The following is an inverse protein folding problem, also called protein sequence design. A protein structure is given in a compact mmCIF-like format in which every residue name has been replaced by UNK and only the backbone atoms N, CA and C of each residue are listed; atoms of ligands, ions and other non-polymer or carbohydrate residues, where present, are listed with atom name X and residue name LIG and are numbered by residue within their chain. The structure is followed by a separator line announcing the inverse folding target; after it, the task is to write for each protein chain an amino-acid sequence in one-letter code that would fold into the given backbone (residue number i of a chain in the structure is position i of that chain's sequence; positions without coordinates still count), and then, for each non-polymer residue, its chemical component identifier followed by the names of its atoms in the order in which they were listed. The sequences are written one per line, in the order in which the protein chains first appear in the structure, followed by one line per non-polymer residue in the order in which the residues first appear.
data_IF_761146110820
#
_entry.id   IF_761146110820
#
_cell.length_a   1.000
_cell.length_b   1.000
_cell.length_c   1.000
_cell.angle_alpha   90.00
_cell.angle_beta   90.00
_cell.angle_gamma   90.00
#
_symmetry.space_group_name_H-M   'P 1'
#
loop_
_entity.id
_entity.type
_entity.pdbx_description
1 polymer ?
#
# COMPACT_ATOMS: atom_id res chain seq x y z
N UNK A 1 65.14 75.91 -1.68
CA UNK A 1 64.99 75.45 -0.31
C UNK A 1 65.06 74.18 -0.18
N UNK A 2 66.11 73.32 -0.28
CA UNK A 2 66.83 72.14 1.02
C UNK A 2 65.47 71.01 1.22
N UNK A 3 65.81 69.39 1.33
CA UNK A 3 67.33 69.12 1.37
C UNK A 3 67.17 68.08 0.91
N UNK A 4 67.82 67.00 0.48
CA UNK A 4 67.54 65.73 0.26
C UNK A 4 67.17 64.29 2.01
N UNK A 5 66.48 63.84 1.38
CA UNK A 5 67.04 62.44 1.90
C UNK A 5 66.27 61.08 0.97
N UNK A 6 67.56 60.26 1.17
CA UNK A 6 67.11 58.92 0.48
C UNK A 6 66.05 58.05 0.46
N UNK A 7 65.91 57.27 -0.34
CA UNK A 7 65.29 55.88 -0.53
C UNK A 7 65.90 55.30 -0.09
N UNK A 8 65.74 53.91 1.02
CA UNK A 8 65.84 52.58 1.16
C UNK A 8 65.02 52.08 0.84
N UNK A 9 65.30 50.73 0.05
CA UNK A 9 64.28 49.55 -0.15
C UNK A 9 63.99 48.32 1.01
N UNK A 10 62.32 48.72 1.42
CA UNK A 10 62.40 47.30 2.33
C UNK A 10 62.95 46.06 2.23
N UNK A 11 63.53 45.33 2.80
CA UNK A 11 64.28 44.22 2.95
C UNK A 11 63.20 42.81 2.99
N UNK A 12 62.24 42.06 2.22
CA UNK A 12 61.81 40.87 2.02
C UNK A 12 62.50 40.00 2.61
N UNK A 13 63.74 39.76 2.41
CA UNK A 13 64.28 38.60 2.33
C UNK A 13 64.58 37.61 3.79
N UNK A 14 64.68 39.36 4.73
CA UNK A 14 64.55 39.02 6.41
C UNK A 14 63.32 38.43 7.20
N UNK A 15 62.74 37.89 6.92
CA UNK A 15 61.25 37.58 7.22
C UNK A 15 61.84 35.68 7.27
N UNK A 16 62.14 35.00 5.98
CA UNK A 16 61.87 33.96 5.76
C UNK A 16 63.61 32.92 6.32
N UNK A 17 64.14 33.77 6.48
CA UNK A 17 65.12 33.18 7.52
C UNK A 17 65.28 32.73 9.00
N UNK A 18 64.23 33.04 9.67
CA UNK A 18 63.60 33.28 10.81
C UNK A 18 62.56 32.31 11.09
N UNK A 19 61.93 31.68 9.81
CA UNK A 19 61.00 30.02 10.02
C UNK A 19 62.19 29.13 10.88
N UNK A 20 63.07 28.94 10.29
CA UNK A 20 63.28 27.33 10.36
C UNK A 20 64.22 27.59 11.93
N UNK A 21 64.94 28.87 12.38
CA UNK A 21 65.32 29.15 13.95
C UNK A 21 64.17 29.30 14.63
N UNK A 22 62.78 30.02 14.26
CA UNK A 22 61.41 29.60 15.12
C UNK A 22 61.20 27.94 14.77
N UNK A 23 60.79 27.50 14.16
CA UNK A 23 60.74 25.77 13.95
C UNK A 23 61.48 25.22 15.19
N UNK A 24 62.96 25.59 15.06
CA UNK A 24 63.66 24.79 16.44
C UNK A 24 63.19 25.63 17.83
N UNK A 25 62.59 26.37 17.75
CA UNK A 25 62.29 26.99 19.33
C UNK A 25 61.21 25.88 19.89
N UNK A 26 61.48 25.77 21.25
CA UNK A 26 60.48 25.08 21.57
C UNK A 26 59.16 25.34 21.88
N UNK A 27 58.19 26.78 22.01
CA UNK A 27 57.40 27.29 21.48
C UNK A 27 57.28 27.01 19.79
N UNK A 28 57.70 26.64 18.85
CA UNK A 28 57.58 26.25 17.69
C UNK A 28 57.22 24.76 17.42
N UNK A 29 58.26 23.85 18.07
CA UNK A 29 58.00 22.67 18.03
C UNK A 29 56.83 22.30 18.89
N UNK A 30 56.27 23.03 19.87
CA UNK A 30 55.09 22.81 20.30
C UNK A 30 53.76 23.73 19.60
N UNK A 31 53.87 23.91 18.73
CA UNK A 31 52.83 24.94 18.03
C UNK A 31 53.04 23.45 16.48
N UNK A 32 54.01 22.95 16.43
CA UNK A 32 54.21 21.89 15.23
C UNK A 32 53.66 20.75 15.48
N UNK A 33 53.84 20.22 16.93
CA UNK A 33 53.04 19.34 17.51
C UNK A 33 51.46 19.03 17.51
N UNK A 34 51.19 20.72 17.82
CA UNK A 34 50.02 21.06 17.93
C UNK A 34 48.95 20.50 16.28
N UNK A 35 49.54 21.34 15.49
CA UNK A 35 49.28 21.02 13.98
C UNK A 35 49.03 19.62 14.10
N UNK A 36 50.28 19.35 14.08
CA UNK A 36 49.94 17.18 14.02
C UNK A 36 49.14 16.84 14.27
N UNK A 37 48.76 16.89 15.50
CA UNK A 37 47.91 16.45 16.63
C UNK A 37 46.55 17.06 16.22
N UNK A 38 46.11 17.92 15.66
CA UNK A 38 45.00 18.42 14.84
C UNK A 38 44.65 17.83 13.28
N UNK A 39 45.92 17.39 13.15
CA UNK A 39 45.83 16.90 11.46
C UNK A 39 45.32 15.36 11.48
N UNK A 40 46.15 15.09 13.09
CA UNK A 40 46.14 13.28 13.22
C UNK A 40 44.45 13.21 13.62
N UNK A 41 43.95 14.46 14.18
CA UNK A 41 42.61 14.19 14.69
C UNK A 41 41.55 14.29 13.62
N UNK A 42 42.10 14.95 12.48
CA UNK A 42 40.95 15.44 10.96
C UNK A 42 41.27 13.96 10.54
N UNK A 43 42.06 12.56 10.18
CA UNK A 43 42.47 12.09 10.09
C UNK A 43 41.96 10.65 10.47
N UNK A 44 41.92 10.74 12.28
CA UNK A 44 40.84 9.77 12.82
C UNK A 44 39.42 10.06 13.05
N UNK A 45 39.34 11.66 12.68
CA UNK A 45 37.72 12.47 13.13
C UNK A 45 37.03 11.57 11.74
N UNK A 46 36.11 10.38 11.64
CA UNK A 46 35.59 10.15 10.83
C UNK A 46 34.20 10.81 10.77
N UNK A 47 35.03 11.14 9.19
CA UNK A 47 33.95 12.26 8.74
C UNK A 47 32.15 11.38 8.76
N UNK A 48 31.12 12.40 9.38
CA UNK A 48 30.10 12.06 9.68
C UNK A 48 29.44 12.64 8.73
N UNK A 49 29.75 11.09 7.69
CA UNK A 49 28.91 11.28 6.16
C UNK A 49 27.67 10.81 6.98
N UNK A 50 26.72 12.06 6.92
CA UNK A 50 25.15 11.91 7.31
C UNK A 50 24.20 10.51 7.14
N UNK A 51 24.41 9.76 8.22
CA UNK A 51 23.78 8.49 7.91
C UNK A 51 22.66 8.38 6.71
N UNK A 52 23.15 7.95 5.84
CA UNK A 52 22.48 7.69 4.74
C UNK A 52 21.40 6.40 4.96
N UNK A 53 20.35 6.76 4.81
CA UNK A 53 19.37 5.86 5.90
C UNK A 53 18.92 4.73 4.62
N UNK A 54 18.74 5.16 3.35
CA UNK A 54 18.97 4.35 1.98
C UNK A 54 20.03 5.22 1.16
N UNK A 55 20.55 4.05 0.13
CA UNK A 55 21.34 4.31 -0.99
C UNK A 55 20.75 4.00 -1.97
N UNK A 56 20.56 4.66 -3.23
CA UNK A 56 20.13 3.89 -4.69
C UNK A 56 21.67 3.94 -5.57
N UNK A 57 21.07 3.26 -6.48
CA UNK A 57 22.42 3.07 -7.51
C UNK A 57 21.43 2.52 -8.80
N UNK A 58 21.67 2.48 -9.90
CA UNK A 58 21.24 1.69 -11.30
C UNK A 58 21.57 0.11 -10.93
N UNK A 59 21.01 -0.65 -10.75
CA UNK A 59 21.11 -2.10 -10.81
C UNK A 59 21.88 -2.64 -12.53
N UNK A 60 23.01 -3.39 -12.29
CA UNK A 60 23.50 -3.48 -13.43
C UNK A 60 23.13 -5.08 -13.97
N UNK A 61 24.04 -5.74 -14.76
CA UNK A 61 23.67 -7.30 -14.88
C UNK A 61 24.45 -7.98 -13.38
N UNK A 62 24.81 -7.86 -12.92
CA UNK A 62 25.21 -8.73 -11.55
C UNK A 62 24.26 -8.72 -10.53
N UNK A 63 23.31 -6.93 -10.48
CA UNK A 63 22.16 -7.05 -9.75
C UNK A 63 21.03 -7.96 -10.01
N UNK A 64 21.07 -7.43 -11.32
CA UNK A 64 19.84 -9.00 -11.76
C UNK A 64 19.99 -9.56 -12.15
N UNK A 65 21.18 -10.75 -12.15
CA UNK A 65 21.65 -12.15 -11.94
C UNK A 65 21.40 -12.74 -10.17
N UNK A 66 21.64 -11.61 -9.22
CA UNK A 66 21.44 -11.93 -8.10
C UNK A 66 19.89 -11.53 -7.59
N UNK A 67 19.34 -11.30 -8.17
CA UNK A 67 17.48 -11.01 -8.19
C UNK A 67 16.76 -12.38 -9.02
N UNK A 68 17.15 -12.76 -9.80
CA UNK A 68 17.06 -13.60 -10.80
C UNK A 68 17.33 -15.58 -9.84
N UNK A 69 18.74 -15.09 -9.42
CA UNK A 69 18.92 -16.43 -8.48
C UNK A 69 17.99 -16.64 -6.96
N UNK A 70 17.84 -15.68 -6.45
CA UNK A 70 16.72 -15.17 -5.15
C UNK A 70 15.50 -15.78 -5.98
N UNK A 71 14.89 -15.10 -6.84
CA UNK A 71 13.58 -15.56 -6.88
C UNK A 71 13.07 -16.82 -7.82
N UNK A 72 14.33 -17.15 -8.31
CA UNK A 72 13.88 -18.63 -8.54
C UNK A 72 14.04 -19.38 -7.27
N UNK A 73 14.83 -19.32 -6.29
CA UNK A 73 14.72 -20.03 -5.10
C UNK A 73 13.88 -19.97 -4.31
N UNK A 74 13.37 -18.92 -4.57
CA UNK A 74 11.62 -18.07 -3.79
C UNK A 74 10.46 -18.54 -4.61
N UNK A 75 10.50 -19.20 -5.43
CA UNK A 75 9.72 -19.61 -6.54
C UNK A 75 9.59 -21.20 -6.62
N UNK A 76 10.41 -21.37 -6.47
CA UNK A 76 10.79 -22.91 -6.06
C UNK A 76 10.44 -23.88 -4.71
N UNK A 77 10.53 -23.00 -3.40
CA UNK A 77 10.07 -23.09 -2.33
C UNK A 77 9.34 -22.14 -1.58
N UNK A 78 8.06 -21.61 -2.16
CA UNK A 78 7.56 -20.41 -1.63
C UNK A 78 6.79 -20.79 -0.13
N UNK A 79 7.54 -19.95 0.67
CA UNK A 79 7.33 -19.66 2.13
C UNK A 79 6.68 -18.28 2.94
N UNK A 80 6.13 -18.78 4.28
CA UNK A 80 5.94 -17.21 4.77
C UNK A 80 6.86 -16.01 4.37
N UNK A 81 7.04 -14.89 3.88
CA UNK A 81 8.15 -13.83 3.97
C UNK A 81 9.13 -14.70 2.59
N UNK A 82 8.78 -15.30 1.77
CA UNK A 82 9.28 -15.51 1.06
C UNK A 82 9.03 -15.69 -0.69
N UNK A 83 8.38 -14.84 -1.52
CA UNK A 83 7.77 -14.53 -2.23
C UNK A 83 8.46 -13.75 -3.28
N UNK A 84 8.36 -14.49 -4.89
CA UNK A 84 8.65 -13.58 -6.11
C UNK A 84 7.88 -13.53 -6.89
N UNK A 85 7.81 -12.60 -7.70
CA UNK A 85 6.86 -12.53 -8.75
C UNK A 85 8.11 -12.40 -10.30
N UNK A 86 7.23 -11.96 -11.52
CA UNK A 86 8.13 -11.90 -12.68
C UNK A 86 7.53 -11.49 -13.83
N UNK A 87 8.15 -10.53 -14.16
CA UNK A 87 7.28 -9.56 -15.57
C UNK A 87 8.21 -10.39 -16.54
N UNK A 88 7.32 -10.56 -18.04
CA UNK A 88 7.48 -11.36 -18.41
C UNK A 88 7.83 -13.01 -18.39
N UNK A 89 6.57 -13.70 -19.06
CA UNK A 89 6.67 -14.73 -18.57
C UNK A 89 8.16 -15.95 -18.56
N UNK A 90 8.68 -16.54 -17.46
CA UNK A 90 9.57 -17.61 -17.75
C UNK A 90 9.40 -19.10 -18.80
N UNK A 91 10.40 -19.16 -19.77
CA UNK A 91 10.23 -20.30 -20.31
C UNK A 91 9.78 -21.60 -20.05
N UNK A 92 10.23 -22.02 -18.46
CA UNK A 92 9.89 -23.35 -17.90
C UNK A 92 8.29 -23.26 -17.18
N UNK A 93 7.95 -22.09 -17.14
CA UNK A 93 6.65 -21.55 -16.88
C UNK A 93 5.65 -21.48 -18.24
N UNK A 94 6.35 -21.14 -19.48
CA UNK A 94 5.26 -21.34 -20.46
C UNK A 94 5.58 -22.36 -21.13
N UNK A 95 6.54 -23.41 -21.06
CA UNK A 95 6.33 -24.58 -21.94
C UNK A 95 5.37 -25.65 -20.64
N UNK A 96 5.22 -25.33 -19.21
CA UNK A 96 4.35 -26.18 -18.45
C UNK A 96 3.05 -25.85 -18.87
N UNK A 97 3.06 -24.35 -18.88
CA UNK A 97 1.41 -24.38 -19.56
C UNK A 97 1.02 -24.44 -21.27
N UNK A 98 1.82 -24.59 -22.11
CA UNK A 98 1.68 -25.00 -23.07
C UNK A 98 1.16 -26.47 -23.16
N UNK A 99 2.19 -27.62 -22.44
CA UNK A 99 1.94 -28.33 -22.24
C UNK A 99 0.73 -29.32 -21.44
N UNK A 100 -0.48 -28.38 -20.57
CA UNK A 100 -1.33 -28.09 -19.67
C UNK A 100 -2.15 -28.15 -20.48
N UNK A 101 -2.31 -26.95 -22.06
CA UNK A 101 -2.92 -27.09 -22.82
C UNK A 101 -3.09 -28.32 -23.76
N UNK A 102 -2.45 -29.16 -24.14
CA UNK A 102 -1.94 -29.73 -25.67
C UNK A 102 -2.90 -31.02 -24.92
N UNK A 103 -2.75 -31.52 -23.58
CA UNK A 103 -3.08 -32.20 -22.47
C UNK A 103 -4.76 -32.29 -23.04
N UNK A 104 -4.93 -30.94 -22.22
CA UNK A 104 -6.47 -30.25 -22.18
C UNK A 104 -7.13 -30.56 -23.87
N UNK A 105 -6.73 -29.98 -24.60
CA UNK A 105 -7.14 -29.75 -26.20
C UNK A 105 -6.33 -30.44 -27.19
N UNK A 106 -6.12 -31.97 -27.27
CA UNK A 106 -5.55 -32.65 -27.64
C UNK A 106 -5.92 -32.75 -29.18
N UNK A 107 -7.73 -32.54 -29.64
CA UNK A 107 -8.02 -32.38 -30.79
C UNK A 107 -7.69 -31.26 -31.65
N UNK A 108 -7.73 -30.39 -30.82
CA UNK A 108 -7.32 -28.60 -31.70
C UNK A 108 -5.39 -28.59 -31.88
N UNK A 109 -4.85 -29.56 -31.07
CA UNK A 109 -3.30 -28.68 -31.34
C UNK A 109 -2.76 -29.08 -32.42
N UNK A 110 -2.79 -27.75 -33.16
CA UNK A 110 -1.60 -27.15 -34.34
C UNK A 110 -0.63 -27.48 -33.62
N UNK A 111 0.09 -28.08 -33.89
CA UNK A 111 2.04 -28.33 -33.61
C UNK A 111 2.87 -27.00 -33.45
N UNK A 112 2.79 -26.02 -33.48
CA UNK A 112 3.67 -25.16 -33.62
C UNK A 112 4.76 -24.87 -33.65
N UNK A 113 5.73 -25.85 -34.83
CA UNK A 113 7.25 -25.82 -34.78
C UNK A 113 7.95 -25.68 -33.53
N UNK A 114 8.62 -25.96 -32.81
CA UNK A 114 9.45 -25.71 -31.92
C UNK A 114 10.62 -24.55 -32.27
N UNK A 115 10.99 -24.29 -33.55
CA UNK A 115 12.01 -23.59 -34.01
C UNK A 115 11.72 -21.89 -33.43
N UNK A 116 10.83 -21.57 -33.05
CA UNK A 116 10.91 -20.04 -32.33
C UNK A 116 11.45 -19.51 -30.88
N UNK A 117 11.75 -20.67 -30.24
CA UNK A 117 12.29 -20.34 -29.04
C UNK A 117 13.88 -19.49 -28.98
N UNK A 118 14.33 -19.13 -29.82
CA UNK A 118 15.72 -18.72 -29.55
C UNK A 118 16.21 -17.30 -29.61
N UNK A 119 15.03 -17.05 -29.94
CA UNK A 119 14.51 -15.36 -29.56
C UNK A 119 13.83 -14.89 -28.95
N UNK A 120 13.32 -15.34 -27.71
CA UNK A 120 11.87 -14.94 -26.74
C UNK A 120 12.68 -13.44 -26.87
N UNK A 121 12.02 -12.17 -27.53
CA UNK A 121 12.89 -11.27 -27.35
C UNK A 121 12.71 -9.95 -26.04
N UNK A 122 12.24 -10.84 -24.91
CA UNK A 122 12.00 -10.26 -23.49
C UNK A 122 12.73 -10.77 -22.36
N UNK A 123 13.77 -10.75 -22.19
CA UNK A 123 14.45 -11.23 -20.92
C UNK A 123 13.51 -11.21 -19.57
N UNK A 124 12.91 -12.11 -18.86
CA UNK A 124 12.39 -12.34 -18.09
C UNK A 124 12.69 -11.52 -16.76
N UNK A 125 11.83 -10.52 -16.32
CA UNK A 125 12.49 -9.52 -15.39
C UNK A 125 12.10 -10.22 -13.56
N UNK A 126 12.71 -11.15 -13.43
CA UNK A 126 12.34 -11.37 -11.33
C UNK A 126 12.33 -10.49 -10.71
N UNK A 127 11.33 -10.00 -9.81
CA UNK A 127 10.97 -9.41 -8.69
C UNK A 127 10.74 -9.78 -7.92
N UNK A 128 12.09 -10.44 -6.90
CA UNK A 128 12.11 -10.92 -5.35
C UNK A 128 12.18 -10.61 -4.25
N UNK A 129 11.61 -10.86 -3.35
CA UNK A 129 11.17 -10.32 -2.05
C UNK A 129 9.70 -9.57 -2.23
N UNK A 130 8.83 -9.93 -3.26
CA UNK A 130 7.53 -9.73 -3.03
C UNK A 130 6.65 -9.04 -1.63
N UNK A 131 7.09 -9.54 -0.59
CA UNK A 131 6.06 -9.56 0.28
C UNK A 131 6.33 -8.27 0.88
N UNK A 132 7.64 -7.60 0.22
CA UNK A 132 7.82 -5.92 1.68
C UNK A 132 6.91 -5.03 0.50
N UNK A 133 5.91 -5.59 -0.47
CA UNK A 133 5.13 -4.53 -1.29
C UNK A 133 5.87 -3.99 -2.64
N UNK A 134 5.24 -3.55 -3.36
CA UNK A 134 6.14 -2.71 -5.04
C UNK A 134 5.03 -1.87 -5.13
N UNK A 135 5.78 -0.64 -5.36
CA UNK A 135 5.32 0.47 -5.27
C UNK A 135 5.45 0.85 -6.90
N UNK A 136 4.88 0.77 -7.76
CA UNK A 136 5.01 1.20 -9.51
C UNK A 136 4.63 2.73 -9.82
N UNK A 137 5.25 3.95 -10.06
CA UNK A 137 5.40 5.21 -10.03
C UNK A 137 5.41 5.63 -11.40
N UNK A 138 4.33 6.90 -12.03
CA UNK A 138 4.64 6.93 -13.64
C UNK A 138 3.59 7.75 -13.34
N UNK A 139 4.04 8.62 -15.08
CA UNK A 139 2.70 9.41 -15.38
C UNK A 139 1.03 9.20 -15.68
N UNK A 140 0.05 9.38 -16.47
CA UNK A 140 -0.81 8.90 -16.03
C UNK A 140 -0.50 8.40 -18.09
N UNK A 141 -0.73 7.68 -18.62
CA UNK A 141 -0.54 6.72 -20.13
C UNK A 141 0.69 6.25 -20.06
N UNK A 142 1.46 6.55 -19.40
CA UNK A 142 3.29 6.25 -19.56
C UNK A 142 3.07 4.36 -19.07
N UNK A 143 1.89 3.39 -19.34
CA UNK A 143 1.66 2.08 -19.48
C UNK A 143 1.84 0.87 -17.92
N UNK A 144 1.77 1.84 -17.16
CA UNK A 144 2.20 1.14 -15.80
C UNK A 144 1.52 -0.12 -15.79
N UNK A 145 0.24 -0.03 -15.78
CA UNK A 145 -0.82 -1.30 -16.09
C UNK A 145 -0.42 -2.29 -16.88
N UNK A 146 0.07 -2.17 -17.82
CA UNK A 146 0.58 -2.98 -19.18
C UNK A 146 1.50 -3.83 -19.07
N UNK A 147 2.90 -2.87 -18.87
CA UNK A 147 4.11 -3.18 -18.35
C UNK A 147 4.92 -3.83 -17.19
N UNK A 148 3.52 -3.44 -15.96
CA UNK A 148 4.40 -3.68 -14.39
C UNK A 148 3.08 -4.85 -13.78
N UNK A 149 2.05 -4.18 -13.73
CA UNK A 149 1.13 -4.42 -12.68
C UNK A 149 0.09 -5.63 -13.51
N UNK A 150 -0.22 -5.55 -14.44
CA UNK A 150 -0.66 -6.60 -15.35
C UNK A 150 -0.56 -8.18 -14.88
N UNK A 151 1.23 -7.65 -15.62
CA UNK A 151 2.46 -9.26 -15.39
C UNK A 151 2.23 -9.51 -14.22
N UNK A 152 2.90 -8.93 -13.22
CA UNK A 152 2.72 -9.13 -12.20
C UNK A 152 1.63 -9.99 -11.44
N UNK A 153 0.68 -9.41 -11.46
CA UNK A 153 -1.08 -9.81 -11.49
C UNK A 153 -0.96 -10.98 -11.81
N UNK A 154 -1.11 -11.49 -13.54
CA UNK A 154 -0.49 -13.07 -14.16
C UNK A 154 0.37 -14.07 -13.29
N UNK A 155 1.41 -13.43 -12.52
CA UNK A 155 2.94 -14.12 -12.26
C UNK A 155 2.22 -14.77 -11.07
N UNK A 156 1.38 -13.84 -10.13
CA UNK A 156 0.90 -14.39 -8.85
C UNK A 156 -0.52 -15.70 -9.00
N UNK A 157 -1.19 -15.12 -10.28
CA UNK A 157 -2.13 -16.27 -10.38
C UNK A 157 -1.33 -17.57 -11.21
N UNK A 158 -0.03 -17.12 -12.10
CA UNK A 158 0.39 -18.87 -12.09
C UNK A 158 1.37 -19.53 -11.58
N UNK A 159 1.53 -18.90 -9.92
CA UNK A 159 2.44 -19.30 -8.82
C UNK A 159 1.00 -19.65 -7.72
N UNK A 160 -0.25 -19.94 -8.12
CA UNK A 160 -1.53 -20.13 -6.93
C UNK A 160 -1.82 -19.14 -5.74
N UNK A 161 -1.02 -18.12 -5.96
CA UNK A 161 -1.43 -16.87 -4.67
C UNK A 161 -2.78 -16.36 -4.81
N UNK A 162 -3.29 -16.44 -3.61
CA UNK A 162 -4.76 -15.76 -3.58
C UNK A 162 -4.23 -14.25 -3.72
N UNK A 163 -5.27 -13.68 -4.50
CA UNK A 163 -5.34 -12.08 -4.66
C UNK A 163 -6.99 -11.44 -4.55
N UNK A 164 -6.34 -10.14 -4.06
CA UNK A 164 -8.20 -9.02 -3.77
C UNK A 164 -7.23 -7.79 -4.99
N UNK A 165 -8.29 -7.95 -5.25
CA UNK A 165 -7.62 -6.75 -6.82
C UNK A 165 -8.98 -5.74 -6.48
N UNK A 166 -8.26 -5.02 -6.64
CA UNK A 166 -9.04 -2.99 -6.25
C UNK A 166 -8.83 -2.56 -7.80
N UNK A 167 -10.16 -2.46 -8.51
CA UNK A 167 -10.11 -1.82 -10.03
C UNK A 167 -10.83 -0.92 -10.03
N UNK A 168 -9.72 0.13 -10.19
CA UNK A 168 -10.79 1.66 -9.49
C UNK A 168 -11.52 2.18 -11.19
N UNK A 169 -10.88 1.42 -11.97
CA UNK A 169 -11.54 1.74 -13.69
C UNK A 169 -12.39 0.57 -13.66
N UNK A 170 -13.50 -0.13 -12.91
CA UNK A 170 -14.25 -0.83 -13.20
C UNK A 170 -14.86 -1.05 -14.63
N UNK A 171 -15.07 -1.83 -15.22
CA UNK A 171 -14.52 -3.30 -15.28
C UNK A 171 -12.91 -3.51 -16.04
N UNK A 172 -12.55 -2.50 -16.68
CA UNK A 172 -11.17 -2.51 -17.30
C UNK A 172 -10.45 -3.62 -16.59
N UNK A 173 -9.78 -3.69 -15.56
CA UNK A 173 -8.80 -4.36 -15.26
C UNK A 173 -9.24 -5.65 -14.66
N UNK A 174 -10.50 -6.00 -14.33
CA UNK A 174 -11.20 -6.80 -13.55
C UNK A 174 -11.34 -7.93 -14.83
N UNK A 175 -11.79 -7.63 -15.96
CA UNK A 175 -11.98 -8.19 -17.20
C UNK A 175 -11.04 -9.58 -17.71
N UNK A 176 -9.80 -8.26 -18.20
CA UNK A 176 -8.29 -9.64 -17.89
C UNK A 176 -7.84 -10.16 -17.06
N UNK A 177 -8.31 -9.64 -15.78
CA UNK A 177 -7.61 -10.61 -14.17
C UNK A 177 -8.35 -11.79 -14.30
N UNK A 178 -9.79 -11.57 -14.36
CA UNK A 178 -10.83 -12.88 -14.31
C UNK A 178 -10.42 -13.57 -15.43
N UNK A 179 -10.80 -13.81 -16.63
CA UNK A 179 -10.61 -14.51 -17.31
C UNK A 179 -9.10 -15.43 -17.55
N UNK A 180 -8.06 -14.92 -16.80
CA UNK A 180 -6.30 -15.38 -16.68
C UNK A 180 -6.72 -16.26 -15.54
N UNK A 181 -7.47 -15.78 -14.26
CA UNK A 181 -7.80 -16.27 -13.30
C UNK A 181 -8.28 -17.78 -13.22
N UNK A 182 -9.85 -17.49 -13.64
CA UNK A 182 -10.46 -18.78 -14.24
C UNK A 182 -9.94 -20.31 -14.56
N UNK A 183 -8.53 -19.40 -15.82
CA UNK A 183 -8.07 -20.56 -16.83
C UNK A 183 -7.15 -20.98 -15.41
N UNK A 184 -6.97 -20.15 -14.37
CA UNK A 184 -5.71 -21.03 -13.76
C UNK A 184 -6.89 -21.91 -12.72
N UNK A 185 -7.79 -22.00 -12.51
CA UNK A 185 -8.70 -22.80 -11.58
C UNK A 185 -8.47 -21.95 -10.11
N UNK A 186 -9.14 -20.92 -10.50
CA UNK A 186 -9.08 -19.99 -9.28
C UNK A 186 -11.22 -19.55 -9.27
N UNK A 187 -11.54 -19.47 -8.11
CA UNK A 187 -12.63 -19.32 -7.68
C UNK A 187 -12.91 -17.90 -7.42
N UNK A 188 -13.30 -16.74 -8.30
CA UNK A 188 -13.52 -15.47 -8.06
C UNK A 188 -14.33 -15.20 -7.93
N UNK A 189 -14.89 -13.84 -7.12
CA UNK A 189 -15.93 -13.28 -6.38
C UNK A 189 -15.50 -11.79 -6.49
N UNK A 190 -16.75 -10.90 -7.07
CA UNK A 190 -16.27 -9.76 -7.83
C UNK A 190 -17.55 -8.71 -6.68
N UNK A 191 -17.05 -8.15 -5.83
CA UNK A 191 -18.16 -6.86 -5.32
C UNK A 191 -17.78 -5.56 -6.04
N UNK A 192 -18.66 -5.48 -7.19
CA UNK A 192 -18.79 -3.88 -7.81
C UNK A 192 -20.51 -3.58 -7.37
N UNK A 193 -20.62 -2.95 -6.22
CA UNK A 193 -22.29 -2.34 -6.38
C UNK A 193 -22.40 -1.37 -7.29
N UNK A 194 -23.72 -2.02 -7.76
CA UNK A 194 -24.49 -1.42 -8.91
C UNK A 194 -24.35 -2.11 -10.36
N UNK A 195 -23.42 -3.37 -10.45
CA UNK A 195 -23.12 -3.71 -10.98
C UNK A 195 -24.02 -5.61 -11.11
N UNK A 196 -24.59 -5.88 -12.06
CA UNK A 196 -25.27 -7.29 -11.97
C UNK A 196 -24.23 -8.33 -11.54
N UNK A 197 -22.95 -8.32 -11.91
CA UNK A 197 -21.94 -9.49 -11.35
C UNK A 197 -21.37 -8.95 -10.37
N UNK A 198 -22.07 -8.41 -9.26
CA UNK A 198 -21.76 -7.62 -7.60
C UNK A 198 -22.45 -9.03 -7.19
N UNK A 199 -21.12 -9.46 -6.19
CA UNK A 199 -21.80 -10.31 -4.63
C UNK A 199 -22.21 -9.57 -3.93
N UNK A 200 -22.12 -10.28 -3.16
CA UNK A 200 -22.56 -9.16 -1.25
C UNK A 200 -21.68 -9.36 -0.30
N UNK A 201 -21.43 -8.27 0.32
CA UNK A 201 -20.23 -8.12 1.20
C UNK A 201 -20.78 -7.27 2.27
N UNK A 202 -21.01 -8.28 3.39
CA UNK A 202 -21.36 -7.64 4.82
C UNK A 202 -20.33 -7.72 5.72
N UNK A 203 -19.88 -6.12 6.50
CA UNK A 203 -19.22 -5.81 7.08
C UNK A 203 -19.35 -7.29 8.37
N UNK A 204 -20.47 -7.15 8.59
CA UNK A 204 -20.35 -7.71 10.26
C UNK A 204 -20.10 -9.05 10.08
N UNK A 205 -20.39 -10.24 8.54
CA UNK A 205 -18.93 -11.06 8.50
C UNK A 205 -18.14 -11.42 9.05
N UNK A 206 -17.17 -10.45 8.68
CA UNK A 206 -15.92 -10.39 9.37
C UNK A 206 -16.12 -9.98 11.43
N UNK A 207 -16.68 -10.17 11.73
CA UNK A 207 -16.60 -10.17 13.32
C UNK A 207 -17.22 -11.68 13.70
N UNK A 208 -15.95 -12.21 14.34
CA UNK A 208 -15.84 -13.64 15.03
C UNK A 208 -17.31 -13.69 15.82
N UNK A 209 -17.70 -12.86 16.78
CA UNK A 209 -18.52 -13.07 17.76
C UNK A 209 -19.16 -11.68 17.84
N UNK A 210 -20.32 -11.11 18.95
CA UNK A 210 -20.27 -9.85 19.69
C UNK A 210 -19.24 -9.21 20.90
N UNK A 211 -18.24 -9.75 20.95
CA UNK A 211 -17.18 -9.25 22.07
C UNK A 211 -16.15 -8.76 20.91
N UNK A 212 -16.08 -9.30 19.56
CA UNK A 212 -14.91 -9.00 19.02
C UNK A 212 -14.52 -7.72 18.68
N UNK A 213 -14.74 -6.62 19.81
CA UNK A 213 -14.29 -5.25 19.98
C UNK A 213 -13.08 -4.68 18.89
N UNK A 214 -12.09 -5.97 18.72
CA UNK A 214 -10.99 -5.61 17.98
C UNK A 214 -11.77 -5.64 16.37
N UNK A 215 -12.00 -6.33 16.21
CA UNK A 215 -12.38 -6.30 14.80
C UNK A 215 -13.33 -5.17 14.67
N UNK A 216 -14.11 -4.63 15.73
CA UNK A 216 -15.21 -3.91 14.88
C UNK A 216 -14.52 -2.65 15.08
N UNK A 217 -13.64 -2.64 16.33
CA UNK A 217 -12.86 -1.11 16.11
C UNK A 217 -12.37 -0.47 14.46
N UNK A 218 -11.49 -1.73 14.74
CA UNK A 218 -10.92 -1.79 12.95
C UNK A 218 -11.80 -1.15 12.22
N UNK A 219 -12.64 -2.16 11.70
CA UNK A 219 -14.00 -1.52 10.85
C UNK A 219 -14.84 -0.21 11.12
N UNK A 220 -14.67 -0.02 11.93
CA UNK A 220 -15.29 1.14 12.47
C UNK A 220 -14.27 2.70 11.93
N UNK A 221 -13.02 2.44 12.39
CA UNK A 221 -12.06 3.12 11.84
C UNK A 221 -11.57 3.33 10.31
N UNK A 222 -11.58 2.11 9.84
CA UNK A 222 -11.75 2.10 8.12
C UNK A 222 -12.82 2.67 7.34
N UNK A 223 -14.25 2.24 8.05
CA UNK A 223 -14.92 3.74 7.85
C UNK A 223 -15.06 4.82 8.02
N UNK A 224 -15.10 5.21 8.98
CA UNK A 224 -14.96 6.59 9.61
C UNK A 224 -13.45 7.06 8.79
N UNK A 225 -12.12 6.86 8.60
CA UNK A 225 -11.30 7.42 7.73
C UNK A 225 -12.24 7.23 6.06
N UNK A 226 -12.86 6.44 5.62
CA UNK A 226 -12.85 6.62 4.21
C UNK A 226 -14.14 7.43 3.82
N UNK A 227 -15.02 7.82 4.80
CA UNK A 227 -15.74 9.38 5.36
C UNK A 227 -15.49 10.53 4.89
N UNK A 228 -13.85 10.72 5.89
CA UNK A 228 -13.38 11.53 6.26
C UNK A 228 -12.85 12.17 4.82
N UNK A 229 -13.68 12.75 4.17
CA UNK A 229 -13.43 13.67 2.55
C UNK A 229 -12.41 14.59 2.52
N UNK A 230 -11.47 14.77 3.91
CA UNK A 230 -10.45 15.69 4.51
C UNK A 230 -11.12 16.94 4.28
N UNK A 231 -11.85 17.28 4.50
CA UNK A 231 -12.85 18.53 3.95
C UNK A 231 -12.05 19.98 4.68
N UNK A 232 -11.64 19.54 6.34
CA UNK A 232 -11.30 20.76 7.31
C UNK A 232 -10.15 20.00 8.42
N UNK A 233 -9.65 20.59 8.48
CA UNK A 233 -8.13 20.38 9.37
C UNK A 233 -8.66 20.96 10.61
N UNK A 234 -9.66 21.18 10.80
CA UNK A 234 -9.94 21.13 12.30
C UNK A 234 -11.12 20.35 12.97
N UNK A 235 -11.19 18.98 12.36
CA UNK A 235 -11.96 18.17 13.25
C UNK A 235 -11.66 17.85 14.72
N UNK A 236 -13.11 18.19 15.68
CA UNK A 236 -12.29 17.85 16.93
C UNK A 236 -12.75 16.54 17.27
N UNK A 237 -11.41 16.01 17.14
CA UNK A 237 -10.71 14.63 17.72
C UNK A 237 -12.05 13.71 18.86
N UNK A 238 -12.23 14.70 19.70
CA UNK A 238 -13.03 14.33 20.44
C UNK A 238 -14.59 13.88 19.76
N UNK A 239 -15.27 14.32 18.85
CA UNK A 239 -16.18 13.72 18.18
C UNK A 239 -16.13 12.75 17.39
N UNK A 240 -14.68 12.64 16.46
CA UNK A 240 -14.36 11.79 16.08
C UNK A 240 -14.25 10.10 16.88
N UNK A 241 -13.75 9.89 17.56
CA UNK A 241 -13.29 8.93 18.89
C UNK A 241 -14.87 8.77 19.30
N UNK A 242 -15.65 9.41 19.59
CA UNK A 242 -17.13 9.57 20.32
C UNK A 242 -17.86 8.54 18.84
N UNK A 243 -17.71 9.38 17.96
CA UNK A 243 -18.50 8.54 16.90
C UNK A 243 -18.28 7.00 16.27
N UNK A 244 -16.97 6.84 16.42
CA UNK A 244 -16.16 5.66 16.37
C UNK A 244 -16.41 4.57 17.27
N UNK A 245 -16.75 4.79 18.74
CA UNK A 245 -17.21 4.34 20.19
C UNK A 245 -18.45 4.17 19.53
N UNK A 246 -19.33 4.87 19.13
CA UNK A 246 -20.42 4.66 18.93
C UNK A 246 -21.01 3.62 18.00
N UNK A 247 -20.25 3.54 16.86
CA UNK A 247 -19.90 3.36 15.26
C UNK A 247 -19.96 1.32 16.06
N UNK A 248 -18.99 1.71 16.90
CA UNK A 248 -17.80 0.47 17.45
C UNK A 248 -19.34 -0.51 18.27
N UNK A 249 -19.75 0.20 18.77
CA UNK A 249 -20.99 -0.57 19.47
C UNK A 249 -22.19 -0.94 19.61
N UNK A 250 -22.46 0.03 18.05
CA UNK A 250 -23.93 -0.69 16.97
C UNK A 250 -23.59 -1.80 16.45
N UNK A 251 -22.39 -1.75 16.01
CA UNK A 251 -21.85 -3.25 15.15
C UNK A 251 -21.66 -4.39 15.54
N UNK A 252 -21.26 -4.36 17.16
CA UNK A 252 -21.29 -5.51 18.35
C UNK A 252 -22.53 -5.93 18.36
N UNK A 253 -24.01 -4.88 19.21
CA UNK A 253 -25.37 -4.82 19.70
C UNK A 253 -26.01 -5.58 18.28
N UNK A 254 -25.61 -5.16 16.70
CA UNK A 254 -26.14 -5.69 15.77
C UNK A 254 -25.60 -7.20 15.21
N UNK A 255 -24.77 -7.56 15.68
CA UNK A 255 -23.96 -9.12 15.71
C UNK A 255 -24.11 -9.66 16.77
N UNK A 256 -25.03 -9.50 18.42
CA UNK A 256 -25.73 -10.01 19.22
C UNK A 256 -26.94 -10.52 19.00
N UNK A 257 -28.02 -9.35 17.94
CA UNK A 257 -28.93 -9.86 17.48
C UNK A 257 -28.92 -11.57 16.75
N UNK A 258 -28.68 -11.44 16.18
CA UNK A 258 -28.05 -12.64 15.57
C UNK A 258 -27.77 -13.68 16.39
N UNK A 259 -27.18 -13.85 17.53
CA UNK A 259 -26.97 -14.67 18.67
C UNK A 259 -28.27 -14.73 19.26
N UNK A 260 -28.91 -13.51 19.95
CA UNK A 260 -30.15 -13.45 20.15
C UNK A 260 -31.47 -14.22 19.61
N UNK A 261 -31.72 -13.56 18.98
CA UNK A 261 -32.43 -14.23 17.66
C UNK A 261 -32.59 -15.70 17.07
N UNK A 262 -31.14 -16.12 17.12
CA UNK A 262 -31.14 -17.32 16.48
C UNK A 262 -31.17 -17.10 14.79
N UNK A 263 -31.03 -16.29 14.71
CA UNK A 263 -31.13 -15.51 12.94
C UNK A 263 -30.44 -15.14 12.26
N UNK A 264 -29.66 -15.12 11.65
CA UNK A 264 -28.15 -14.05 10.55
C UNK A 264 -29.21 -13.24 10.21
N UNK A 265 -30.39 -13.34 9.70
CA UNK A 265 -31.33 -12.24 8.80
C UNK A 265 -30.90 -10.84 8.96
N UNK A 266 -30.59 -10.52 10.38
CA UNK A 266 -30.72 -9.35 10.80
C UNK A 266 -29.34 -9.04 11.30
N UNK A 267 -28.21 -9.55 10.90
CA UNK A 267 -27.09 -9.20 11.33
C UNK A 267 -26.36 -8.55 10.01
N UNK A 268 -27.23 -7.27 9.61
CA UNK A 268 -26.95 -6.55 8.68
C UNK A 268 -26.61 -4.90 8.96
N UNK A 269 -26.30 -4.22 7.92
CA UNK A 269 -25.95 -3.02 8.05
C UNK A 269 -27.46 -1.88 8.42
N UNK A 270 -28.50 -3.13 7.57
CA UNK A 270 -29.60 -2.16 8.04
C UNK A 270 -30.08 -1.94 9.41
N UNK A 271 -29.91 -3.40 9.98
CA UNK A 271 -30.43 -3.38 11.27
C UNK A 271 -29.26 -2.51 12.27
N UNK A 272 -28.27 -2.38 11.42
CA UNK A 272 -27.15 -1.29 12.41
C UNK A 272 -27.57 0.51 12.20
N UNK A 273 -28.08 0.71 10.76
CA UNK A 273 -28.91 1.85 10.61
C UNK A 273 -29.93 2.24 11.58
N UNK A 274 -30.91 0.89 12.06
CA UNK A 274 -32.79 0.33 12.55
C UNK A 274 -31.72 1.16 13.85
N UNK A 275 -31.19 0.27 14.43
CA UNK A 275 -30.78 0.48 15.76
C UNK A 275 -30.25 2.12 16.20
N UNK A 276 -29.42 2.67 15.21
CA UNK A 276 -28.96 3.82 14.87
C UNK A 276 -30.23 5.09 15.00
N UNK A 277 -31.14 4.56 14.50
CA UNK A 277 -32.57 5.77 14.29
C UNK A 277 -33.00 5.46 15.31
N UNK A 278 -33.08 4.34 16.37
CA UNK A 278 -34.11 4.27 17.49
C UNK A 278 -34.04 5.29 18.78
N UNK A 279 -31.66 5.14 18.87
CA UNK A 279 -31.93 6.30 19.46
C UNK A 279 -31.82 7.77 19.46
N UNK A 280 -32.05 8.18 18.49
CA UNK A 280 -32.61 9.34 17.64
C UNK A 280 -34.29 9.69 18.11
N UNK A 281 -34.42 8.27 18.29
CA UNK A 281 -36.30 8.63 18.15
C UNK A 281 -36.84 8.39 19.64
N UNK A 282 -35.98 7.66 20.66
CA UNK A 282 -36.45 7.83 22.29
C UNK A 282 -35.68 8.89 22.86
N UNK A 283 -34.91 9.70 22.42
CA UNK A 283 -34.47 11.08 23.34
C UNK A 283 -35.21 12.15 22.68
N UNK A 284 -35.44 12.16 21.88
CA UNK A 284 -36.63 13.11 21.08
C UNK A 284 -38.55 12.86 21.56
N UNK A 285 -38.40 12.07 21.85
CA UNK A 285 -40.11 11.21 22.87
C UNK A 285 -40.03 11.76 23.97
N UNK A 286 -38.51 11.49 24.94
CA UNK A 286 -39.06 11.48 26.19
C UNK A 286 -38.99 12.92 26.78
N UNK A 287 -37.63 13.73 25.99
CA UNK A 287 -37.46 15.16 26.31
C UNK A 287 -38.75 15.96 25.51
N UNK A 288 -39.69 15.66 24.69
CA UNK A 288 -40.56 16.39 24.65
C UNK A 288 -41.74 16.18 24.96
N UNK A 289 -41.90 14.97 25.63
CA UNK A 289 -42.75 14.55 26.75
C UNK A 289 -42.68 15.21 28.18
N UNK A 290 -41.26 15.29 28.34
CA UNK A 290 -41.06 16.29 30.10
C UNK A 290 -41.24 17.60 30.24
N UNK A 291 -41.05 18.67 28.78
CA UNK A 291 -41.26 19.96 27.99
C UNK A 291 -42.91 20.34 27.51
N UNK A 292 -43.75 19.48 27.58
CA UNK A 292 -45.10 20.16 26.76
C UNK A 292 -44.89 20.77 25.38
N UNK A 293 -44.09 20.67 24.64
CA UNK A 293 -44.08 21.17 23.34
C UNK A 293 -44.91 20.61 22.44
N UNK A 294 -45.49 19.89 22.70
CA UNK A 294 -46.26 19.19 21.50
C UNK A 294 -47.97 18.96 22.11
N UNK A 295 -48.41 20.14 21.81
CA UNK A 295 -50.14 20.73 21.62
C UNK A 295 -50.19 20.14 19.90
N UNK A 296 -51.13 18.60 20.06
CA UNK A 296 -51.26 17.89 19.01
C UNK A 296 -50.72 17.32 17.79
N UNK A 297 -50.63 15.80 18.31
CA UNK A 297 -50.41 14.64 17.00
C UNK A 297 -50.72 14.97 15.66
N UNK A 298 -49.55 15.21 14.84
CA UNK A 298 -50.43 14.56 13.55
C UNK A 298 -49.26 13.35 13.41
N UNK A 299 -49.93 11.66 13.80
CA UNK A 299 -49.81 10.74 13.15
C UNK A 299 -49.45 10.95 12.26
N UNK A 300 -48.34 10.60 11.83
CA UNK A 300 -47.94 10.10 10.15
C UNK A 300 -47.52 8.69 10.22
N UNK A 301 -48.98 8.16 10.10
CA UNK A 301 -49.15 6.69 9.95
C UNK A 301 -47.93 6.18 8.76
N UNK A 302 -47.12 5.60 8.99
CA UNK A 302 -46.46 4.31 8.41
C UNK A 302 -47.27 3.58 7.33
N UNK A 303 -48.17 3.61 6.82
CA UNK A 303 -48.85 2.20 6.20
C UNK A 303 -47.49 1.43 5.53
N UNK A 304 -47.07 0.24 5.69
CA UNK A 304 -45.95 -0.67 5.17
C UNK A 304 -46.95 -0.68 3.68
N UNK A 305 -46.42 -0.57 2.85
CA UNK A 305 -46.65 -0.39 1.63
C UNK A 305 -46.06 -2.12 1.24
N UNK A 306 -46.81 -3.23 1.52
CA UNK A 306 -47.16 -4.34 0.66
C UNK A 306 -47.41 -4.32 -0.52
N UNK A 307 -46.72 -4.24 -1.58
CA UNK A 307 -46.51 -4.41 -2.76
C UNK A 307 -45.50 -4.44 -3.97
N UNK A 308 -44.37 -5.04 -4.17
CA UNK A 308 -43.69 -5.41 -4.87
C UNK A 308 -44.06 -4.89 -6.12
N UNK A 309 -44.59 -3.65 -6.85
CA UNK A 309 -44.27 -3.57 -8.07
C UNK A 309 -43.33 -3.35 -8.85
N UNK A 310 -43.11 -4.27 -9.97
CA UNK A 310 -41.95 -5.04 -10.89
C UNK A 310 -42.37 -3.50 -11.88
N UNK A 311 -41.41 -3.18 -12.45
CA UNK A 311 -41.56 -1.80 -13.51
C UNK A 311 -41.28 -2.58 -14.43
N UNK A 312 -42.54 -2.37 -15.43
CA UNK A 312 -42.47 -2.27 -16.66
C UNK A 312 -42.28 -1.31 -17.55
N UNK A 313 -41.10 -1.23 -18.04
CA UNK A 313 -40.49 -0.01 -19.14
C UNK A 313 -41.63 0.50 -19.84
N UNK A 314 -41.71 1.28 -20.47
CA UNK A 314 -42.67 2.08 -21.99
C UNK A 314 -41.44 2.90 -22.72
#
# INVERSE_FOLDING_TARGET
MSNYSQNQPANSSLQIERLPNLMKSQSGLMLLACLCVIALLKLFSQTNNKSKVATSYWGGSKEKSKATRKAKTQMAKPTRNSVALYIGTPHDVQSNIENQWYQYNSQFAIRSSQLTSFFSANPTLYVPDAQRGIAVIGAAGSGKTFSVIDPLIRSSFDQGFPMLLYDFKFPAQTKRAVAYAIKRGYTVKIFAPGFPESETCNPLDLLRDEEDAIAAGQITQVISRNFDRGGNSSSDKFFEEAGDSLVEGILLVTKAIATLTGEDKYCDLMMAQAILSLLTSCTWKYECQNHDYVQGELAVEYQVKEDTQLYVEK
#
